data_IF_028774493856
#
_entry.id   IF_028774493856
#
_cell.length_a   1.000
_cell.length_b   1.000
_cell.length_c   1.000
_cell.angle_alpha   90.00
_cell.angle_beta   90.00
_cell.angle_gamma   90.00
#
_symmetry.space_group_name_H-M   'P 1'
#
loop_
_entity.id
_entity.type
_entity.pdbx_description
1 polymer ?
#
# COMPACT_ATOMS: atom_id res chain seq x y z
N UNK A 1 3.33 3.47 21.06
CA UNK A 1 3.44 2.21 19.90
C UNK A 1 2.16 2.97 18.94
N UNK A 2 0.89 2.96 19.46
CA UNK A 2 -0.25 3.30 18.34
C UNK A 2 -0.18 3.94 17.23
N UNK A 3 0.65 5.30 17.95
CA UNK A 3 0.74 5.89 16.91
C UNK A 3 1.53 5.87 15.84
N UNK A 4 2.72 5.15 16.14
CA UNK A 4 3.54 4.90 14.82
C UNK A 4 3.04 3.90 14.17
N UNK A 5 2.03 2.75 14.36
CA UNK A 5 1.41 1.69 13.31
C UNK A 5 0.39 2.98 12.61
N UNK A 6 -0.66 4.02 12.80
CA UNK A 6 -1.17 4.79 12.12
C UNK A 6 -0.57 5.31 11.44
N UNK A 7 0.60 6.06 11.45
CA UNK A 7 1.14 7.00 10.71
C UNK A 7 2.46 6.24 9.54
N UNK A 8 2.65 4.91 10.11
CA UNK A 8 2.69 3.85 9.49
C UNK A 8 1.70 2.95 7.92
N UNK A 9 0.68 2.67 8.90
CA UNK A 9 -0.58 2.80 7.60
C UNK A 9 -0.71 3.60 6.81
N UNK A 10 -0.85 5.07 7.12
CA UNK A 10 -1.00 6.21 6.40
C UNK A 10 -0.18 6.49 5.21
N UNK A 11 1.17 6.02 5.36
CA UNK A 11 2.44 5.92 4.65
C UNK A 11 1.92 4.51 3.34
N UNK A 12 1.40 3.78 3.93
CA UNK A 12 1.88 2.06 3.02
C UNK A 12 0.42 2.74 2.04
N UNK A 13 -0.69 3.21 2.60
CA UNK A 13 -2.00 4.05 1.76
C UNK A 13 -1.20 4.59 0.72
N UNK A 14 -0.81 5.74 0.89
CA UNK A 14 -0.66 6.58 0.04
C UNK A 14 0.80 6.31 -1.05
N UNK A 15 1.33 5.07 -0.40
CA UNK A 15 2.37 3.81 -1.47
C UNK A 15 1.55 3.48 -2.26
N UNK A 16 0.78 2.82 -1.86
CA UNK A 16 -0.36 1.76 -2.49
C UNK A 16 -1.36 2.82 -3.78
N UNK A 17 -1.13 3.80 -3.64
CA UNK A 17 -2.32 4.95 -4.87
C UNK A 17 -0.99 5.16 -5.57
N UNK A 18 0.22 5.40 -5.22
CA UNK A 18 1.45 5.89 -5.63
C UNK A 18 1.88 4.79 -6.68
N UNK A 19 1.30 3.62 -6.43
CA UNK A 19 2.32 2.07 -7.25
C UNK A 19 0.97 1.68 -8.00
N UNK A 20 0.03 2.31 -8.13
CA UNK A 20 -1.32 2.06 -9.21
C UNK A 20 -1.21 2.96 -9.97
N UNK A 21 -0.68 4.52 -9.59
CA UNK A 21 -0.77 5.52 -10.71
C UNK A 21 0.29 5.20 -11.30
N UNK A 22 1.84 4.43 -10.62
CA UNK A 22 2.73 4.40 -11.95
C UNK A 22 2.63 2.84 -12.37
N UNK A 23 1.67 2.06 -11.89
CA UNK A 23 0.57 1.05 -13.04
C UNK A 23 0.38 0.92 -14.38
N UNK A 24 0.00 2.23 -14.11
CA UNK A 24 -0.56 2.79 -15.75
C UNK A 24 0.44 3.59 -16.21
N UNK A 25 1.63 4.31 -16.32
CA UNK A 25 2.31 4.77 -16.86
C UNK A 25 3.67 3.40 -17.12
N UNK A 26 3.67 2.13 -16.48
CA UNK A 26 4.72 1.06 -16.64
C UNK A 26 3.81 -0.01 -17.89
N UNK A 27 4.87 -0.33 -18.58
CA UNK A 27 4.90 -0.86 -19.88
C UNK A 27 4.17 -2.43 -19.57
N UNK A 28 3.04 -2.58 -20.46
CA UNK A 28 2.46 -3.69 -19.84
C UNK A 28 2.81 -5.01 -19.69
N UNK A 29 4.07 -5.49 -19.77
CA UNK A 29 4.63 -6.34 -19.31
C UNK A 29 5.04 -6.70 -17.44
N UNK A 30 4.79 -5.19 -16.88
CA UNK A 30 5.19 -5.12 -15.80
C UNK A 30 3.94 -4.99 -15.01
N UNK A 31 2.66 -4.19 -15.80
CA UNK A 31 1.15 -4.19 -14.86
C UNK A 31 0.72 -4.86 -13.80
N UNK A 32 0.80 -6.34 -14.30
CA UNK A 32 0.43 -7.25 -13.44
C UNK A 32 1.26 -7.49 -12.38
N UNK A 33 2.69 -7.42 -11.82
CA UNK A 33 3.51 -7.31 -10.71
C UNK A 33 3.27 -6.18 -10.05
N UNK A 34 3.22 -5.05 -10.71
CA UNK A 34 2.57 -3.66 -9.81
C UNK A 34 1.27 -3.35 -9.22
N UNK A 35 0.77 -4.09 -9.97
CA UNK A 35 -1.11 -4.79 -9.52
C UNK A 35 -1.32 -5.35 -7.68
N UNK A 36 -0.14 -5.77 -8.20
CA UNK A 36 -0.23 -7.14 -7.00
C UNK A 36 0.72 -6.62 -5.78
N UNK A 37 1.91 -6.00 -6.15
CA UNK A 37 2.29 -5.35 -4.94
C UNK A 37 1.45 -4.11 -4.22
N UNK A 38 0.81 -3.48 -5.33
CA UNK A 38 -0.54 -2.20 -4.53
C UNK A 38 -1.46 -3.33 -3.82
N UNK A 39 -1.56 -4.04 -4.09
CA UNK A 39 -2.66 -4.98 -3.40
C UNK A 39 -2.14 -5.46 -2.28
N UNK A 40 -0.84 -6.41 -2.06
CA UNK A 40 -0.45 -6.44 -1.17
C UNK A 40 0.10 -5.15 0.00
N UNK A 41 1.36 -4.43 -0.03
CA UNK A 41 0.39 -3.45 0.05
C UNK A 41 -0.53 -2.38 1.04
N UNK A 42 -1.53 -2.58 0.20
CA UNK A 42 -3.01 -2.03 0.57
C UNK A 42 -3.15 -3.20 2.10
N UNK A 43 -3.17 -4.28 1.67
CA UNK A 43 -3.74 -5.08 2.79
C UNK A 43 -2.67 -5.25 4.18
N UNK A 44 -1.57 -5.14 3.61
CA UNK A 44 -0.53 -4.39 5.11
C UNK A 44 -0.79 -3.03 5.74
N UNK A 45 -1.02 -2.10 5.02
CA UNK A 45 -1.22 -0.69 5.90
C UNK A 45 -2.59 -1.39 6.55
N UNK A 46 -3.70 -1.88 6.19
CA UNK A 46 -5.07 -2.60 6.82
C UNK A 46 -4.65 -3.32 7.85
N UNK A 47 -3.89 -3.88 7.82
CA UNK A 47 -3.75 -4.98 9.21
C UNK A 47 -2.72 -3.87 10.14
N UNK A 48 -1.91 -3.13 9.88
CA UNK A 48 -1.08 -2.35 10.39
C UNK A 48 -2.10 -1.42 11.22
N UNK A 49 -3.12 -0.81 10.40
CA UNK A 49 -3.87 0.24 10.98
C UNK A 49 -5.26 -0.74 12.00
N UNK A 50 -5.39 -2.02 11.54
CA UNK A 50 -5.74 -2.55 12.33
C UNK A 50 -5.41 -2.96 14.12
N UNK A 51 -4.07 -3.29 13.74
CA UNK A 51 -3.16 -3.54 15.34
C UNK A 51 -3.21 -1.91 15.90
N UNK A 52 -3.26 -1.03 14.96
CA UNK A 52 -2.74 0.58 15.87
C UNK A 52 -4.17 0.80 16.38
N UNK A 53 -5.44 0.73 16.14
CA UNK A 53 -6.52 0.94 16.56
C UNK A 53 -7.07 -0.08 17.95
N UNK A 54 -6.42 -1.42 18.17
CA UNK A 54 -6.60 -1.99 19.11
C UNK A 54 -5.64 -1.79 20.21
#
# INVERSE_FOLDING_TARGET
MQLFFIVGASILWILSILLIYTSTKVRNEKKQSTHLTAIFSFIIGLIAFYIGII
#
